data_IF_358349611255
#
_entry.id   IF_358349611255
#
_cell.length_a   1.000
_cell.length_b   1.000
_cell.length_c   1.000
_cell.angle_alpha   90.00
_cell.angle_beta   90.00
_cell.angle_gamma   90.00
#
_symmetry.space_group_name_H-M   'P 1'
#
loop_
_entity.id
_entity.type
_entity.pdbx_description
1 polymer ?
#
# COMPACT_ATOMS: atom_id res chain seq x y z
N UNK A 1 7.14 -25.92 5.43
CA UNK A 1 7.24 -24.41 5.05
C UNK A 1 6.42 -23.31 5.33
N UNK A 2 6.60 -22.33 5.79
CA UNK A 2 6.21 -20.90 6.67
C UNK A 2 5.82 -20.29 5.17
N UNK A 3 4.42 -19.81 4.69
CA UNK A 3 4.44 -19.06 4.16
C UNK A 3 3.87 -17.80 4.09
N UNK A 4 3.65 -17.16 5.38
CA UNK A 4 3.43 -16.04 6.16
C UNK A 4 3.68 -15.92 7.46
N UNK A 5 4.07 -14.80 7.97
CA UNK A 5 4.28 -14.48 9.50
C UNK A 5 3.07 -12.93 9.65
N UNK A 6 2.43 -13.69 10.65
CA UNK A 6 1.52 -12.49 11.27
C UNK A 6 2.30 -12.04 12.76
N UNK A 7 2.45 -10.86 12.94
CA UNK A 7 2.61 -10.06 14.77
C UNK A 7 1.85 -8.95 14.88
N UNK A 8 1.57 -9.38 15.78
CA UNK A 8 0.14 -8.46 17.36
C UNK A 8 1.20 -8.45 18.34
N UNK A 9 0.69 -7.26 18.70
CA UNK A 9 0.83 -6.80 20.00
C UNK A 9 -0.40 -7.17 21.16
N UNK A 10 -0.86 -7.71 21.90
CA UNK A 10 -1.65 -8.36 22.53
C UNK A 10 -1.61 -8.60 23.96
N UNK A 11 -2.33 -7.82 24.76
CA UNK A 11 -1.83 -7.89 26.02
C UNK A 11 -0.28 -7.69 26.98
N UNK A 12 0.45 -6.79 26.80
CA UNK A 12 1.83 -6.79 26.45
C UNK A 12 2.84 -7.41 26.22
N UNK A 13 2.44 -8.17 25.30
CA UNK A 13 3.08 -9.20 24.54
C UNK A 13 3.32 -9.78 23.12
N UNK A 14 4.19 -9.28 22.38
CA UNK A 14 4.54 -10.19 21.21
C UNK A 14 3.32 -11.55 20.15
N UNK A 15 2.50 -11.26 20.22
CA UNK A 15 2.27 -12.25 19.37
C UNK A 15 2.49 -13.06 18.07
N UNK A 16 2.98 -14.43 17.44
CA UNK A 16 3.60 -14.68 16.54
C UNK A 16 2.17 -15.70 15.77
N UNK A 17 2.21 -15.47 14.97
CA UNK A 17 1.27 -16.15 13.55
C UNK A 17 2.11 -16.69 12.49
N UNK A 18 2.83 -18.73 12.29
CA UNK A 18 2.91 -18.39 11.00
C UNK A 18 1.99 -19.27 10.39
N UNK A 19 1.78 -18.88 8.76
CA UNK A 19 0.93 -19.69 8.08
C UNK A 19 2.24 -21.13 7.39
N UNK A 20 1.78 -22.42 7.78
CA UNK A 20 2.48 -23.61 7.47
C UNK A 20 1.51 -23.79 6.65
N UNK A 21 1.90 -24.17 5.51
CA UNK A 21 1.73 -25.28 4.17
C UNK A 21 2.26 -26.47 4.12
N UNK A 22 1.35 -27.48 4.21
CA UNK A 22 2.01 -28.97 4.59
C UNK A 22 1.55 -29.58 3.19
N UNK A 23 2.62 -30.11 2.45
CA UNK A 23 2.38 -31.15 0.74
C UNK A 23 2.27 -32.59 1.20
N UNK A 24 0.73 -32.85 1.56
CA UNK A 24 0.80 -34.12 0.95
C UNK A 24 0.89 -34.65 -0.09
N UNK A 25 1.69 -35.82 -0.41
CA UNK A 25 2.04 -36.92 -1.30
C UNK A 25 0.55 -37.28 -2.56
N UNK A 26 -0.49 -36.94 -1.92
CA UNK A 26 -1.56 -37.65 -2.58
C UNK A 26 -3.03 -36.64 -2.47
N UNK A 27 -2.78 -35.93 -1.93
CA UNK A 27 -4.17 -34.95 -1.06
C UNK A 27 -3.88 -33.20 -1.49
N UNK A 28 -4.95 -32.81 -1.81
CA UNK A 28 -4.99 -31.16 -1.31
C UNK A 28 -3.75 -30.56 -0.02
N UNK A 29 -3.16 -29.45 -0.65
CA UNK A 29 -2.24 -28.98 0.41
C UNK A 29 -3.00 -28.44 1.74
N UNK A 30 -2.63 -28.73 2.63
CA UNK A 30 -3.41 -28.32 4.09
C UNK A 30 -2.43 -26.86 4.56
N UNK A 31 -3.47 -25.99 5.12
CA UNK A 31 -2.95 -24.54 5.84
C UNK A 31 -2.30 -25.09 7.25
N UNK A 32 -2.02 -24.57 8.12
CA UNK A 32 -2.14 -24.77 9.27
C UNK A 32 -1.61 -23.22 10.15
N UNK A 33 -1.73 -22.98 11.58
CA UNK A 33 -1.36 -21.94 11.73
C UNK A 33 -0.76 -22.37 13.22
N UNK A 34 0.75 -21.77 13.30
CA UNK A 34 1.47 -21.96 14.15
C UNK A 34 1.45 -20.62 15.17
N UNK A 35 1.12 -20.80 16.89
CA UNK A 35 1.25 -19.71 17.62
C UNK A 35 2.55 -19.57 18.15
N UNK A 36 2.98 -18.42 18.82
CA UNK A 36 3.90 -18.29 19.97
C UNK A 36 3.49 -16.70 20.49
N UNK A 37 4.30 -16.01 21.71
CA UNK A 37 3.87 -15.18 22.00
C UNK A 37 5.15 -14.71 22.93
N UNK A 38 5.53 -14.26 23.61
CA UNK A 38 6.44 -13.41 24.21
C UNK A 38 6.81 -12.35 24.91
N UNK A 39 7.52 -11.71 26.08
CA UNK A 39 7.14 -9.93 25.94
C UNK A 39 8.12 -9.52 25.00
N UNK A 40 9.61 -10.33 24.64
CA UNK A 40 10.83 -9.88 23.41
C UNK A 40 10.14 -10.21 22.20
N UNK A 41 9.65 -9.80 21.49
CA UNK A 41 9.54 -10.07 19.69
C UNK A 41 10.71 -11.42 19.17
N UNK A 42 11.83 -11.40 19.74
CA UNK A 42 13.14 -12.13 19.06
C UNK A 42 12.98 -13.59 19.63
N UNK A 43 12.00 -14.05 21.57
CA UNK A 43 11.76 -14.77 21.84
C UNK A 43 10.60 -15.43 21.22
N UNK A 44 9.25 -14.49 20.71
CA UNK A 44 8.38 -14.98 20.52
C UNK A 44 8.51 -15.70 18.91
N UNK A 45 9.61 -14.86 18.62
CA UNK A 45 9.96 -15.44 16.25
C UNK A 45 10.17 -16.98 17.29
N UNK A 46 11.57 -17.05 17.59
CA UNK A 46 12.16 -18.34 18.02
C UNK A 46 11.41 -19.34 18.66
N UNK A 47 10.29 -19.33 19.61
CA UNK A 47 9.11 -19.94 20.27
C UNK A 47 8.62 -20.49 19.01
N UNK A 48 7.88 -19.73 17.93
CA UNK A 48 7.31 -19.88 17.12
C UNK A 48 7.72 -21.10 16.11
N UNK A 49 8.70 -20.87 16.06
CA UNK A 49 10.09 -21.50 14.65
C UNK A 49 10.25 -22.73 15.58
N UNK A 50 10.72 -23.03 16.56
CA UNK A 50 10.31 -23.86 17.64
C UNK A 50 9.31 -24.68 17.35
N UNK A 51 7.99 -24.08 17.72
CA UNK A 51 6.66 -24.66 17.52
C UNK A 51 6.70 -25.76 16.17
N UNK A 52 6.76 -24.75 15.33
CA UNK A 52 6.39 -25.41 13.67
C UNK A 52 7.36 -26.56 13.35
N UNK A 53 8.52 -26.56 14.04
CA UNK A 53 9.11 -28.11 13.83
C UNK A 53 10.97 -27.85 13.85
N UNK A 54 11.39 -29.54 13.23
CA UNK A 54 12.88 -29.44 13.11
C UNK A 54 13.45 -28.52 11.51
N UNK A 55 11.95 -28.36 10.43
CA UNK A 55 12.85 -27.98 9.20
C UNK A 55 11.85 -26.50 9.14
N UNK A 56 11.82 -25.87 9.87
CA UNK A 56 11.31 -24.45 9.21
C UNK A 56 11.95 -23.51 8.51
N UNK A 57 12.07 -23.27 7.84
CA UNK A 57 12.88 -22.36 6.77
C UNK A 57 11.83 -21.17 6.69
N UNK A 58 12.52 -19.82 7.01
CA UNK A 58 12.12 -18.88 6.89
C UNK A 58 12.20 -17.86 5.00
N UNK A 59 12.42 -18.76 4.24
CA UNK A 59 13.12 -18.38 3.36
C UNK A 59 12.40 -18.17 1.99
N UNK A 60 11.09 -18.64 2.14
CA UNK A 60 9.60 -19.18 1.67
C UNK A 60 8.64 -18.18 2.14
N UNK A 61 9.18 -17.02 3.10
CA UNK A 61 7.85 -16.20 3.39
C UNK A 61 7.58 -15.01 2.48
N UNK A 62 6.49 -15.12 1.71
CA UNK A 62 5.94 -14.16 1.06
C UNK A 62 5.29 -13.09 1.36
N UNK A 63 4.39 -13.01 2.57
CA UNK A 63 3.56 -11.82 3.31
C UNK A 63 4.30 -11.76 5.06
N UNK A 64 4.67 -10.50 5.35
CA UNK A 64 4.06 -9.96 6.85
C UNK A 64 3.24 -9.78 6.90
N UNK A 65 2.58 -9.67 7.83
CA UNK A 65 1.22 -9.25 8.31
C UNK A 65 1.30 -8.59 9.69
N UNK A 66 1.29 -7.20 9.85
CA UNK A 66 1.59 -6.71 10.92
C UNK A 66 0.36 -5.78 11.56
N UNK A 67 -0.18 -6.91 12.63
CA UNK A 67 -1.08 -6.09 13.96
C UNK A 67 -1.51 -4.60 13.73
N UNK A 68 -3.01 -4.02 13.60
CA UNK A 68 -3.18 -2.45 13.72
C UNK A 68 -2.64 -2.44 15.38
N UNK A 69 -2.97 -2.96 16.44
CA UNK A 69 -2.25 -2.53 17.82
C UNK A 69 -0.83 -2.75 17.87
N UNK A 70 0.08 -3.41 16.60
CA UNK A 70 1.63 -3.56 16.96
C UNK A 70 1.57 -2.18 16.12
N UNK A 71 1.17 -2.40 15.06
CA UNK A 71 1.61 -1.03 14.05
C UNK A 71 1.26 0.38 14.55
N UNK A 72 0.50 0.55 15.54
CA UNK A 72 0.29 1.57 16.37
C UNK A 72 1.19 2.04 17.63
N UNK A 73 1.55 0.72 18.07
CA UNK A 73 2.48 0.68 19.60
C UNK A 73 3.72 1.34 18.78
N UNK A 74 4.55 0.62 17.62
CA UNK A 74 5.45 0.32 16.69
C UNK A 74 6.24 -0.57 16.58
N UNK A 75 7.09 -0.65 15.13
CA UNK A 75 7.16 -1.94 14.11
C UNK A 75 8.79 -1.87 14.67
N UNK A 76 9.45 -0.96 14.58
CA UNK A 76 10.61 -0.85 15.13
C UNK A 76 11.49 -2.09 15.57
N UNK A 77 10.75 -2.76 16.11
CA UNK A 77 11.63 -3.96 17.09
C UNK A 77 11.24 -5.62 16.12
N UNK A 78 10.41 -5.25 15.66
CA UNK A 78 10.13 -6.37 14.37
C UNK A 78 10.64 -6.08 13.49
N UNK A 79 10.79 -4.54 12.54
CA UNK A 79 11.80 -5.06 11.45
C UNK A 79 12.91 -5.00 11.32
N UNK A 80 13.29 -4.16 12.59
CA UNK A 80 14.95 -4.30 12.98
C UNK A 80 15.19 -6.05 13.43
N UNK A 81 14.47 -6.53 13.92
CA UNK A 81 15.06 -7.63 14.00
C UNK A 81 15.01 -9.02 12.16
N UNK A 82 13.71 -8.60 11.59
CA UNK A 82 13.75 -9.37 10.39
C UNK A 82 14.64 -8.49 9.18
N UNK A 83 14.95 -7.90 9.31
CA UNK A 83 16.35 -7.10 8.67
C UNK A 83 17.65 -7.72 8.94
N UNK A 84 17.72 -8.32 10.01
CA UNK A 84 18.85 -9.23 10.45
C UNK A 84 18.91 -10.44 10.25
N UNK A 85 17.30 -11.29 10.25
CA UNK A 85 17.81 -12.63 10.29
C UNK A 85 18.15 -12.94 9.05
N UNK A 86 19.28 -13.73 8.87
CA UNK A 86 19.79 -14.27 7.48
C UNK A 86 19.16 -15.04 6.81
N UNK A 87 18.41 -15.88 7.14
CA UNK A 87 17.58 -17.03 7.02
C UNK A 87 16.22 -16.39 5.82
N UNK A 88 16.21 -15.06 6.41
CA UNK A 88 15.35 -14.77 5.79
C UNK A 88 15.01 -14.00 4.48
N UNK A 89 14.25 -14.55 3.72
CA UNK A 89 14.39 -13.22 2.44
C UNK A 89 13.82 -11.79 2.48
N UNK A 90 14.24 -10.67 1.91
CA UNK A 90 13.74 -9.63 2.22
C UNK A 90 12.96 -9.27 1.27
N UNK A 91 12.73 -9.90 -0.09
CA UNK A 91 11.19 -10.22 -0.89
C UNK A 91 10.32 -10.23 -0.87
N UNK A 92 9.76 -10.30 0.40
CA UNK A 92 8.48 -9.94 0.82
C UNK A 92 7.61 -9.31 1.07
N UNK A 93 6.15 -8.93 1.07
CA UNK A 93 5.57 -7.90 1.01
C UNK A 93 4.94 -7.56 2.81
N UNK A 94 4.88 -6.76 2.80
CA UNK A 94 4.57 -6.36 4.13
C UNK A 94 2.78 -4.95 4.15
N UNK A 95 2.11 -5.69 4.86
CA UNK A 95 0.89 -5.50 5.29
C UNK A 95 0.52 -5.03 6.71
N UNK A 96 -0.64 -3.95 6.68
CA UNK A 96 -0.85 -3.91 8.27
C UNK A 96 -2.56 -4.43 8.29
N UNK A 97 -3.11 -4.85 9.07
CA UNK A 97 -4.67 -5.95 9.15
C UNK A 97 -5.36 -5.42 10.83
N UNK A 98 -6.07 -5.24 10.80
CA UNK A 98 -6.52 -5.11 12.47
C UNK A 98 -6.49 -6.15 13.48
N UNK A 99 -6.61 -7.67 12.72
CA UNK A 99 -6.13 -8.63 13.50
C UNK A 99 -5.35 -9.85 12.59
N UNK A 100 -4.07 -10.25 12.69
CA UNK A 100 -3.44 -10.57 11.62
C UNK A 100 -4.26 -12.78 11.91
N UNK A 101 -4.51 -12.79 12.94
CA UNK A 101 -4.66 -14.24 13.31
C UNK A 101 -6.57 -14.26 12.33
N UNK A 102 -7.13 -13.74 12.79
CA UNK A 102 -8.53 -13.39 11.51
C UNK A 102 -8.01 -13.98 9.95
N UNK A 103 -7.14 -12.65 9.37
CA UNK A 103 -6.85 -13.14 8.08
C UNK A 103 -5.90 -14.50 7.98
N UNK A 104 -5.17 -15.02 8.54
CA UNK A 104 -4.66 -16.28 8.75
C UNK A 104 -5.59 -17.28 8.70
N UNK A 105 -6.94 -16.90 9.16
CA UNK A 105 -7.63 -17.76 9.41
C UNK A 105 -8.88 -18.42 8.28
N UNK A 106 -8.74 -17.23 7.64
CA UNK A 106 -9.82 -17.21 6.78
C UNK A 106 -9.45 -17.82 5.44
N UNK A 107 -8.51 -18.61 5.09
CA UNK A 107 -8.17 -19.58 3.99
C UNK A 107 -8.89 -20.26 3.53
N UNK A 108 -9.33 -20.70 2.51
CA UNK A 108 -10.43 -21.67 1.91
C UNK A 108 -9.81 -22.51 1.08
N UNK A 109 -10.51 -23.74 1.29
CA UNK A 109 -9.90 -24.84 0.09
C UNK A 109 -9.05 -25.14 -0.18
N UNK A 110 -8.03 -25.34 1.02
CA UNK A 110 -6.40 -25.38 1.05
C UNK A 110 -5.28 -24.48 0.50
N UNK A 111 -5.73 -23.14 -0.08
CA UNK A 111 -4.96 -22.50 -0.39
C UNK A 111 -5.05 -21.20 0.90
N UNK A 112 -3.49 -21.23 0.94
CA UNK A 112 -2.97 -20.04 1.74
C UNK A 112 -3.52 -19.20 1.30
N UNK A 113 -4.00 -18.21 2.45
CA UNK A 113 -4.54 -16.75 2.43
C UNK A 113 -3.96 -15.79 1.53
N UNK A 114 -2.64 -15.80 2.23
CA UNK A 114 -1.06 -15.15 2.07
C UNK A 114 -1.13 -14.65 0.47
N UNK A 115 -1.35 -16.27 -0.42
CA UNK A 115 -1.04 -16.54 -1.74
C UNK A 115 -2.06 -15.26 -2.45
N UNK A 116 -3.06 -15.79 -1.67
CA UNK A 116 -4.68 -14.80 -2.31
C UNK A 116 -3.94 -13.15 -2.21
N UNK A 117 -3.91 -12.69 -1.05
CA UNK A 117 -3.42 -11.12 -0.54
C UNK A 117 -2.34 -11.08 -1.63
N UNK A 118 -0.83 -12.01 -2.15
CA UNK A 118 0.14 -11.48 -2.40
C UNK A 118 -0.71 -11.11 -4.28
N UNK A 119 -1.23 -12.11 -4.44
CA UNK A 119 -1.69 -11.88 -5.77
C UNK A 119 -2.84 -10.94 -6.07
N UNK A 120 -3.73 -10.51 -5.38
CA UNK A 120 -4.14 -8.99 -5.43
C UNK A 120 -3.41 -8.40 -5.40
N UNK A 121 -2.58 -8.27 -4.81
CA UNK A 121 -1.37 -6.72 -4.36
C UNK A 121 -1.12 -6.66 -5.99
N UNK A 122 -0.48 -7.59 -6.10
CA UNK A 122 0.37 -8.21 -7.73
C UNK A 122 -0.63 -7.66 -8.96
N UNK A 123 -1.69 -8.02 -8.84
CA UNK A 123 -2.53 -7.13 -10.10
C UNK A 123 -2.94 -5.86 -9.84
N UNK A 124 -3.32 -5.42 -8.66
CA UNK A 124 -3.74 -4.13 -8.32
C UNK A 124 -2.88 -2.74 -8.36
N UNK A 125 -1.66 -3.48 -8.39
CA UNK A 125 -0.57 -2.52 -7.54
C UNK A 125 1.08 -3.27 -8.70
N UNK A 126 1.60 -1.84 -9.21
CA UNK A 126 3.01 -2.27 -9.40
C UNK A 126 3.70 -2.88 -8.54
N UNK A 127 4.72 -4.31 -8.25
CA UNK A 127 4.53 -5.02 -7.61
C UNK A 127 6.40 -4.79 -7.36
N UNK A 128 7.08 -4.02 -8.70
CA UNK A 128 8.62 -3.76 -8.44
C UNK A 128 8.33 -2.11 -7.44
N UNK A 129 7.36 -1.70 -7.55
CA UNK A 129 6.96 -0.29 -6.43
C UNK A 129 7.00 -0.07 -5.05
N UNK A 130 6.55 -1.62 -4.78
CA UNK A 130 5.98 -1.79 -3.30
C UNK A 130 7.51 -1.93 -2.48
N UNK A 131 7.35 -1.35 -1.44
CA UNK A 131 8.11 -1.59 -0.75
C UNK A 131 8.85 -2.58 0.30
N UNK A 132 9.79 -3.72 -0.15
CA UNK A 132 10.15 -4.69 0.69
C UNK A 132 10.84 -4.20 2.11
N UNK A 133 10.83 -5.45 3.26
CA UNK A 133 11.24 -4.74 4.86
C UNK A 133 12.78 -4.10 4.32
N UNK A 134 13.94 -4.17 3.67
CA UNK A 134 14.89 -3.34 3.53
C UNK A 134 14.31 -2.04 3.35
N UNK A 135 13.52 -1.74 2.68
CA UNK A 135 13.34 0.31 1.97
C UNK A 135 12.38 -0.06 3.17
N UNK A 136 11.51 -0.45 4.09
CA UNK A 136 11.15 -0.07 4.96
C UNK A 136 11.95 0.26 6.38
N UNK A 137 12.74 -0.87 6.62
CA UNK A 137 13.66 -0.49 7.55
C UNK A 137 14.62 0.86 7.07
N UNK A 138 14.86 1.15 5.79
CA UNK A 138 16.02 2.15 5.21
C UNK A 138 14.70 3.60 5.82
N UNK A 139 13.87 3.56 5.22
CA UNK A 139 13.14 4.65 5.88
C UNK A 139 12.68 4.93 7.45
N UNK A 140 12.54 3.86 7.99
CA UNK A 140 12.58 4.00 9.36
C UNK A 140 13.45 4.47 10.03
N UNK A 141 14.77 4.62 9.53
CA UNK A 141 16.54 4.62 10.06
C UNK A 141 16.43 6.31 9.64
N UNK A 142 15.12 6.81 8.28
CA UNK A 142 15.74 8.11 7.72
C UNK A 142 14.44 9.05 8.63
N UNK A 143 14.94 9.76 9.49
CA UNK A 143 13.87 10.25 9.57
C UNK A 143 12.98 11.40 8.85
N UNK A 144 13.47 11.88 7.98
CA UNK A 144 13.12 12.78 6.91
C UNK A 144 11.92 11.99 5.96
N UNK A 145 11.87 10.41 6.03
CA UNK A 145 10.74 10.11 5.45
C UNK A 145 9.76 8.60 6.43
N UNK A 146 8.58 9.24 5.96
CA UNK A 146 7.82 8.35 6.67
C UNK A 146 7.12 7.11 6.28
N UNK A 147 6.47 5.67 6.19
CA UNK A 147 6.59 4.57 5.57
C UNK A 147 4.62 5.05 5.35
N UNK A 148 4.33 4.43 4.56
CA UNK A 148 2.64 3.79 4.28
C UNK A 148 2.87 2.17 3.89
N UNK A 149 2.02 1.62 4.48
CA UNK A 149 1.89 0.06 4.10
C UNK A 149 0.46 -0.31 3.41
N UNK A 150 -0.26 -1.03 3.13
CA UNK A 150 -1.37 -1.17 2.22
C UNK A 150 -1.67 -1.66 3.49
N UNK A 151 -2.97 -1.30 3.88
CA UNK A 151 -3.88 -2.25 5.23
C UNK A 151 -4.99 -3.06 4.29
N UNK A 152 -4.80 -3.95 4.91
CA UNK A 152 -5.81 -5.20 4.20
C UNK A 152 -7.02 -5.27 5.10
N UNK A 153 -7.98 -5.65 4.38
CA UNK A 153 -9.46 -5.98 5.11
C UNK A 153 -10.03 -7.22 4.58
N UNK A 154 -10.55 -8.44 4.95
CA UNK A 154 -11.26 -9.28 4.31
C UNK A 154 -12.54 -9.57 5.08
N UNK A 155 -13.22 -9.40 3.94
CA UNK A 155 -14.91 -9.77 3.91
C UNK A 155 -15.34 -11.14 3.40
N UNK A 156 -15.66 -12.23 3.58
CA UNK A 156 -15.86 -13.55 3.01
C UNK A 156 -14.16 -13.56 2.67
N UNK A 157 -14.79 -13.94 1.42
CA UNK A 157 -13.31 -14.56 0.43
C UNK A 157 -12.93 -13.10 -0.25
N UNK A 158 -13.02 -12.07 0.19
CA UNK A 158 -12.63 -10.67 -1.02
C UNK A 158 -11.47 -9.84 -0.31
N UNK A 159 -10.73 -9.74 -0.30
CA UNK A 159 -9.15 -8.87 0.23
C UNK A 159 -9.76 -7.64 -0.44
N UNK A 160 -10.09 -6.32 0.55
CA UNK A 160 -10.20 -5.51 0.27
C UNK A 160 -8.74 -4.33 0.70
N UNK A 161 -7.88 -4.04 -0.03
CA UNK A 161 -6.59 -3.52 -0.17
C UNK A 161 -6.94 -2.06 -0.47
N UNK A 162 -8.49 -1.08 -0.18
CA UNK A 162 -8.19 -0.01 -0.61
C UNK A 162 -7.88 0.87 0.40
N UNK A 163 -7.47 0.75 1.70
CA UNK A 163 -6.96 1.68 2.29
C UNK A 163 -5.43 1.55 2.61
N UNK A 164 -4.08 2.37 2.89
CA UNK A 164 -2.86 2.98 3.65
C UNK A 164 -3.15 2.39 4.92
N UNK A 165 -2.41 2.22 6.09
CA UNK A 165 -1.72 2.51 7.23
C UNK A 165 -0.57 3.46 6.84
N UNK A 166 -0.51 4.76 7.32
CA UNK A 166 0.15 5.84 7.25
C UNK A 166 0.87 6.18 8.31
N UNK A 167 2.10 6.14 8.26
CA UNK A 167 2.52 6.20 9.68
C UNK A 167 3.63 7.63 9.51
N UNK A 168 3.93 7.49 11.48
CA UNK A 168 5.01 8.73 11.51
C UNK A 168 6.44 8.13 12.37
N UNK A 169 7.05 8.01 11.94
CA UNK A 169 8.57 6.83 12.74
C UNK A 169 7.93 5.36 12.10
N UNK A 170 7.96 5.65 12.95
CA UNK A 170 7.81 3.85 13.34
C UNK A 170 5.97 3.32 13.85
N UNK A 171 5.42 4.43 13.97
CA UNK A 171 4.13 4.14 14.74
C UNK A 171 3.12 4.65 13.75
N UNK A 172 1.81 3.60 13.21
CA UNK A 172 1.07 4.20 12.64
C UNK A 172 0.24 4.84 13.50
N UNK A 173 -0.32 5.80 12.76
CA UNK A 173 -1.02 7.33 13.61
C UNK A 173 -2.12 7.41 12.50
N UNK A 174 -3.00 6.61 11.30
CA UNK A 174 -4.24 7.26 10.60
C UNK A 174 -3.70 5.98 9.47
N UNK A 175 -5.45 5.96 8.89
CA UNK A 175 -5.30 5.11 7.35
C UNK A 175 -6.05 6.01 6.70
N UNK A 176 -6.26 6.02 5.08
CA UNK A 176 -6.31 6.83 4.21
C UNK A 176 -6.54 5.63 3.45
N UNK A 177 -7.78 6.82 2.04
CA UNK A 177 -8.35 5.72 0.77
C UNK A 177 -6.72 5.71 -0.12
N UNK A 178 -6.23 4.60 -0.45
CA UNK A 178 -4.76 4.29 -0.74
C UNK A 178 -4.47 4.56 -2.42
N UNK A 179 -6.15 5.09 -3.30
CA UNK A 179 -5.88 5.48 -4.42
C UNK A 179 -4.88 6.52 -4.98
N UNK A 180 -5.24 7.57 -4.24
CA UNK A 180 -4.31 8.70 -4.55
C UNK A 180 -2.68 8.52 -4.26
N UNK A 181 -2.64 8.03 -3.09
CA UNK A 181 -1.21 7.88 -2.58
C UNK A 181 -0.84 6.97 -3.57
N UNK A 182 -1.32 5.95 -4.27
CA UNK A 182 -0.55 4.85 -5.24
C UNK A 182 -0.47 5.36 -6.44
N UNK A 183 -1.63 6.29 -6.57
CA UNK A 183 -0.82 6.74 -8.10
C UNK A 183 -0.03 8.19 -8.14
N UNK A 184 0.11 8.98 -6.92
CA UNK A 184 1.45 9.85 -6.72
C UNK A 184 2.54 9.02 -6.71
N UNK A 185 2.71 7.72 -5.89
CA UNK A 185 3.89 6.90 -5.99
C UNK A 185 4.40 6.44 -7.15
N UNK A 186 3.26 6.12 -7.97
CA UNK A 186 2.70 5.62 -9.33
C UNK A 186 3.01 3.98 -9.05
N UNK A 187 2.79 3.84 -7.67
CA UNK A 187 2.08 2.37 -7.29
C UNK A 187 1.12 1.63 -8.09
N UNK A 188 0.29 1.97 -8.65
CA UNK A 188 -0.89 1.68 -9.17
C UNK A 188 -0.66 1.69 -10.66
N UNK A 189 -1.37 0.05 -11.13
CA UNK A 189 -1.17 -0.16 -12.64
C UNK A 189 -2.07 0.61 -13.44
N UNK A 190 -3.13 0.89 -12.99
CA UNK A 190 -4.37 1.42 -13.90
C UNK A 190 -5.19 2.12 -12.63
N UNK A 191 -5.63 3.47 -12.76
CA UNK A 191 -6.33 4.33 -11.67
C UNK A 191 -7.75 4.93 -12.45
N UNK A 192 -8.69 4.75 -11.74
CA UNK A 192 -9.97 5.16 -12.45
C UNK A 192 -10.66 5.96 -11.17
N UNK A 193 -11.17 6.95 -12.19
CA UNK A 193 -11.41 8.50 -10.95
C UNK A 193 -13.41 8.44 -11.59
N UNK A 194 -13.89 8.77 -10.99
CA UNK A 194 -15.55 8.71 -11.22
C UNK A 194 -15.67 10.26 -10.84
N UNK A 195 -16.52 10.42 -11.57
CA UNK A 195 -16.98 12.14 -11.33
C UNK A 195 -18.52 12.07 -12.22
N UNK A 196 -20.04 12.60 -11.49
CA UNK A 196 -20.92 12.91 -12.13
C UNK A 196 -21.35 11.46 -13.21
N UNK A 197 -20.93 10.26 -12.65
CA UNK A 197 -21.20 8.95 -13.70
C UNK A 197 -20.26 9.02 -14.76
N UNK A 198 -19.31 9.51 -14.90
CA UNK A 198 -18.40 9.39 -16.30
C UNK A 198 -17.36 8.98 -15.31
N UNK A 199 -16.72 7.90 -15.95
CA UNK A 199 -15.60 7.19 -15.26
C UNK A 199 -14.14 7.29 -16.38
N UNK A 200 -13.23 7.83 -15.71
CA UNK A 200 -11.76 7.93 -16.39
C UNK A 200 -10.69 7.16 -15.61
N UNK A 201 -10.25 6.39 -17.16
CA UNK A 201 -9.37 5.35 -16.68
C UNK A 201 -7.91 6.75 -16.82
N UNK A 202 -7.29 6.68 -15.86
CA UNK A 202 -5.95 7.20 -16.30
C UNK A 202 -4.17 6.46 -16.52
N UNK A 203 -3.94 6.85 -17.55
CA UNK A 203 -2.73 5.74 -18.15
C UNK A 203 -1.49 6.88 -18.54
N UNK A 204 -0.41 6.85 -18.65
CA UNK A 204 0.86 7.21 -19.26
C UNK A 204 1.21 8.20 -18.03
N UNK A 205 1.04 7.72 -16.95
CA UNK A 205 1.37 8.93 -15.66
C UNK A 205 2.59 9.01 -15.67
N UNK A 206 2.75 10.88 -15.36
CA UNK A 206 4.39 11.12 -15.42
C UNK A 206 3.73 12.13 -14.17
N UNK A 207 4.43 12.04 -13.15
CA UNK A 207 4.56 12.73 -11.78
C UNK A 207 5.59 13.18 -11.54
N UNK A 208 6.16 14.37 -11.54
CA UNK A 208 7.38 15.06 -10.70
C UNK A 208 6.81 15.46 -9.73
N UNK A 209 8.18 15.36 -8.81
CA UNK A 209 8.10 16.82 -7.47
C UNK A 209 9.83 17.66 -7.46
N UNK A 210 9.67 18.64 -7.63
CA UNK A 210 10.43 20.05 -7.82
C UNK A 210 10.07 20.83 -6.93
N UNK A 211 11.61 20.65 -5.48
CA UNK A 211 11.59 21.63 -4.69
C UNK A 211 12.27 23.01 -5.14
N UNK A 212 11.55 23.85 -4.75
CA UNK A 212 11.64 25.37 -4.94
C UNK A 212 11.69 26.62 -3.82
N UNK A 213 12.49 26.87 -3.47
CA UNK A 213 12.94 27.90 -2.07
C UNK A 213 12.10 27.10 -1.08
N UNK A 214 11.13 26.53 -0.18
CA UNK A 214 10.33 26.37 0.95
C UNK A 214 9.35 25.44 0.42
N UNK A 215 9.07 25.30 -1.15
CA UNK A 215 8.35 24.22 -1.37
C UNK A 215 8.36 23.32 -2.34
N UNK A 216 7.89 22.13 -2.26
CA UNK A 216 7.62 21.02 -3.03
C UNK A 216 6.20 21.23 -4.29
N UNK A 217 6.84 21.27 -5.73
CA UNK A 217 6.00 21.18 -6.82
C UNK A 217 5.83 20.29 -7.29
N UNK A 218 4.00 19.90 -7.13
CA UNK A 218 3.87 18.40 -7.65
C UNK A 218 3.54 18.50 -9.16
N UNK A 219 3.89 17.97 -10.19
CA UNK A 219 3.15 17.91 -11.19
C UNK A 219 2.85 17.09 -11.79
N UNK A 220 1.44 16.72 -12.15
CA UNK A 220 0.57 15.70 -12.45
C UNK A 220 0.18 15.86 -14.15
N UNK A 221 0.87 14.88 -14.60
CA UNK A 221 0.33 14.29 -16.15
C UNK A 221 -0.22 13.28 -16.59
N UNK A 222 -0.58 12.99 -17.75
CA UNK A 222 -1.08 11.84 -17.49
C UNK A 222 -2.37 11.98 -19.16
N UNK A 223 -2.85 10.67 -19.44
CA UNK A 223 -3.98 10.45 -20.22
C UNK A 223 -4.71 9.72 -20.13
N UNK A 224 -6.40 10.85 -19.86
CA UNK A 224 -7.14 9.95 -19.34
C UNK A 224 -8.15 9.30 -20.50
N UNK A 225 -8.25 7.79 -20.29
CA UNK A 225 -9.47 7.48 -21.54
C UNK A 225 -10.74 7.18 -20.64
N UNK A 226 -11.99 7.31 -21.11
CA UNK A 226 -13.44 6.85 -21.27
C UNK A 226 -14.02 5.85 -21.26
N UNK A 227 -13.79 5.27 -20.00
CA UNK A 227 -14.60 4.05 -19.28
C UNK A 227 -16.00 4.10 -19.65
N UNK A 228 -16.51 4.97 -19.35
CA UNK A 228 -18.38 4.75 -18.79
C UNK A 228 -18.46 6.51 -19.01
N UNK A 229 -19.58 7.24 -19.43
CA UNK A 229 -20.12 8.14 -20.40
C UNK A 229 -21.55 8.52 -19.25
N UNK A 230 -21.27 9.70 -18.91
CA UNK A 230 -23.32 10.05 -18.53
C UNK A 230 -24.14 10.88 -20.07
N UNK A 231 -25.17 10.21 -20.12
CA UNK A 231 -25.96 10.17 -21.37
C UNK A 231 -26.03 12.29 -22.10
N UNK A 232 -25.76 12.58 -20.92
CA UNK A 232 -25.90 14.26 -21.01
C UNK A 232 -24.39 14.87 -21.87
N UNK A 233 -23.53 13.74 -22.10
CA UNK A 233 -21.79 14.40 -22.87
C UNK A 233 -21.51 13.84 -24.11
N UNK A 234 -22.04 14.85 -25.44
CA UNK A 234 -21.45 14.04 -26.40
C UNK A 234 -20.01 14.22 -26.89
N UNK A 235 -19.65 13.17 -27.16
CA UNK A 235 -18.31 12.83 -27.65
C UNK A 235 -18.04 13.29 -28.71
N UNK A 236 -18.86 13.82 -29.92
CA UNK A 236 -18.27 14.33 -31.01
C UNK A 236 -18.00 15.34 -30.98
N UNK A 237 -18.25 15.94 -29.71
CA UNK A 237 -17.75 18.03 -29.70
C UNK A 237 -16.44 17.84 -28.80
N UNK A 238 -15.72 18.84 -29.25
CA UNK A 238 -14.33 19.11 -28.86
C UNK A 238 -14.48 19.60 -27.20
N UNK A 239 -15.93 20.48 -26.59
CA UNK A 239 -16.41 21.22 -25.66
C UNK A 239 -16.34 20.33 -24.48
N UNK A 240 -16.80 18.66 -24.83
CA UNK A 240 -17.11 17.47 -23.93
C UNK A 240 -15.90 17.14 -23.81
N UNK A 241 -14.97 17.61 -23.96
CA UNK A 241 -13.26 16.58 -23.88
C UNK A 241 -12.68 17.84 -22.88
N UNK A 242 -12.70 19.41 -23.01
CA UNK A 242 -12.30 20.28 -22.55
C UNK A 242 -13.27 19.75 -21.20
N UNK A 243 -14.44 19.76 -20.83
CA UNK A 243 -15.01 19.56 -19.82
C UNK A 243 -14.56 18.45 -18.75
N UNK A 244 -14.51 17.40 -19.16
CA UNK A 244 -14.03 16.40 -18.66
C UNK A 244 -12.77 16.56 -18.59
N UNK A 245 -11.87 17.00 -19.36
CA UNK A 245 -10.42 17.30 -18.55
C UNK A 245 -10.61 18.25 -17.47
N UNK A 246 -10.85 19.53 -17.65
CA UNK A 246 -11.46 20.25 -16.68
C UNK A 246 -11.67 19.91 -15.45
N UNK A 247 -12.77 18.75 -15.21
CA UNK A 247 -13.45 18.15 -14.17
C UNK A 247 -12.15 17.19 -13.48
N UNK A 248 -11.93 15.97 -14.18
CA UNK A 248 -10.75 15.06 -14.02
C UNK A 248 -9.46 15.71 -12.90
N UNK A 249 -9.29 17.07 -14.00
CA UNK A 249 -8.20 17.60 -13.37
C UNK A 249 -8.29 18.53 -11.95
N UNK A 250 -10.06 19.00 -11.63
CA UNK A 250 -9.91 19.55 -10.15
C UNK A 250 -10.13 18.45 -9.52
N UNK A 251 -10.57 17.09 -9.66
CA UNK A 251 -11.13 15.97 -8.95
C UNK A 251 -9.23 15.71 -8.27
N UNK A 252 -8.65 15.41 -9.17
CA UNK A 252 -6.98 15.10 -8.88
C UNK A 252 -6.34 15.84 -7.74
N UNK A 253 -7.09 17.18 -8.11
CA UNK A 253 -5.98 18.05 -7.39
C UNK A 253 -6.75 18.20 -5.95
N UNK A 254 -8.07 18.17 -5.71
CA UNK A 254 -9.07 18.32 -4.63
C UNK A 254 -8.27 16.90 -3.74
N UNK A 255 -8.12 16.15 -4.61
CA UNK A 255 -7.45 14.40 -3.47
C UNK A 255 -6.60 14.79 -3.27
N UNK A 256 -5.39 14.97 -4.28
CA UNK A 256 -4.10 15.66 -3.60
C UNK A 256 -3.94 16.31 -2.46
N UNK A 257 -4.38 17.23 -2.66
CA UNK A 257 -4.73 18.43 -1.62
C UNK A 257 -5.00 18.04 -0.34
N UNK A 258 -6.37 17.26 0.15
CA UNK A 258 -6.96 16.75 0.98
C UNK A 258 -6.15 15.38 1.75
N UNK A 259 -5.49 14.68 0.83
CA UNK A 259 -4.50 13.60 1.26
C UNK A 259 -3.43 13.99 1.94
N UNK A 260 -2.90 15.48 1.58
CA UNK A 260 -1.78 16.53 2.03
C UNK A 260 -2.00 17.07 3.46
N UNK A 261 -2.77 17.69 3.21
CA UNK A 261 -3.58 17.98 4.12
C UNK A 261 -3.81 17.17 5.18
N UNK A 262 -4.21 15.88 5.17
CA UNK A 262 -4.58 15.18 6.67
C UNK A 262 -3.26 14.49 6.68
N UNK A 263 -2.29 13.83 5.70
CA UNK A 263 -0.83 13.86 6.32
C UNK A 263 0.09 15.24 7.41
N UNK A 264 -0.09 15.80 6.75
CA UNK A 264 0.28 16.93 7.41
C UNK A 264 -0.13 17.29 9.08
N UNK A 265 -1.47 17.31 8.91
CA UNK A 265 -2.51 17.34 10.14
C UNK A 265 -1.83 16.70 11.16
N UNK A 266 -1.69 15.39 11.09
CA UNK A 266 -1.09 13.87 11.34
C UNK A 266 0.77 13.72 11.62
N UNK A 267 1.40 15.48 10.91
CA UNK A 267 2.67 15.29 11.37
C UNK A 267 3.41 14.11 10.37
N UNK A 268 2.85 13.65 9.02
CA UNK A 268 3.36 12.75 8.54
C UNK A 268 3.71 13.20 7.39
N UNK A 269 5.39 12.70 6.94
CA UNK A 269 5.48 12.46 5.46
C UNK A 269 5.92 11.96 4.61
N UNK A 270 4.66 11.15 4.70
CA UNK A 270 4.97 9.68 3.77
C UNK A 270 4.94 10.08 2.10
N UNK A 271 5.23 11.53 1.66
CA UNK A 271 5.42 11.99 0.64
C UNK A 271 6.88 12.19 0.34
N UNK A 272 7.31 11.89 1.65
CA UNK A 272 8.86 12.35 1.67
C UNK A 272 9.84 14.16 0.94
N UNK A 273 8.35 14.58 1.22
CA UNK A 273 8.90 16.38 1.27
C UNK A 273 9.67 17.01 2.17
N UNK A 274 10.10 16.45 3.44
CA UNK A 274 10.94 16.84 3.61
C UNK A 274 12.22 16.18 3.31
N UNK A 275 12.61 14.45 2.88
CA UNK A 275 13.42 14.33 2.36
C UNK A 275 14.08 14.92 0.86
N UNK A 276 12.91 15.12 -0.32
CA UNK A 276 13.46 15.65 -1.34
C UNK A 276 13.98 17.10 -0.93
N UNK A 277 13.34 18.22 0.44
CA UNK A 277 14.35 19.21 0.28
C UNK A 277 15.55 19.48 0.75
N UNK A 278 15.67 18.00 1.54
CA UNK A 278 17.18 17.65 1.88
C UNK A 278 18.18 17.27 1.30
N UNK A 279 17.54 16.58 0.30
CA UNK A 279 18.43 16.10 -1.05
C UNK A 279 18.51 17.14 -1.53
N UNK A 280 18.20 18.05 -1.60
CA UNK A 280 18.30 19.68 -2.60
C UNK A 280 19.18 20.80 -2.07
N UNK A 281 19.08 21.48 -0.81
CA UNK A 281 19.48 21.79 -0.28
C UNK A 281 20.62 21.38 0.96
N UNK A 282 20.58 20.56 1.16
CA UNK A 282 21.33 19.47 2.29
C UNK A 282 21.30 19.90 3.78
N UNK A 283 19.39 20.66 4.16
CA UNK A 283 18.97 21.64 5.33
C UNK A 283 17.84 20.64 5.91
N UNK A 284 17.95 20.60 7.14
CA UNK A 284 16.17 20.07 7.84
C UNK A 284 14.83 21.06 7.64
N UNK A 285 14.03 20.78 7.09
CA UNK A 285 12.95 21.55 7.56
C UNK A 285 11.58 20.65 8.14
N UNK A 286 10.83 21.30 8.65
CA UNK A 286 10.19 20.81 9.91
C UNK A 286 8.39 20.83 8.84
N UNK A 287 8.35 22.05 8.30
CA UNK A 287 6.92 22.14 7.73
C UNK A 287 7.48 22.90 5.96
N UNK A 288 7.40 21.80 5.06
CA UNK A 288 7.06 22.02 3.40
C UNK A 288 6.37 22.34 3.33
N UNK A 289 5.54 23.86 2.41
CA UNK A 289 4.64 23.72 1.45
C UNK A 289 4.82 23.43 0.16
N UNK A 290 3.71 23.60 -0.12
CA UNK A 290 3.34 22.34 -1.52
C UNK A 290 2.68 23.25 -2.56
N UNK A 291 2.69 22.91 -3.92
CA UNK A 291 1.91 23.19 -4.93
C UNK A 291 1.62 22.40 -6.13
N UNK A 292 0.94 22.13 -6.41
CA UNK A 292 -0.31 21.20 -7.12
C UNK A 292 -0.53 21.72 -8.79
N UNK A 293 0.22 21.05 -9.35
CA UNK A 293 -0.49 21.11 -11.00
C UNK A 293 -0.72 20.07 -11.47
N UNK A 294 -1.81 20.21 -12.05
CA UNK A 294 -2.55 18.85 -12.77
C UNK A 294 -3.01 19.35 -14.68
N UNK A 295 -2.38 18.08 -15.36
CA UNK A 295 -2.31 18.56 -16.54
C UNK A 295 -3.13 16.87 -17.31
N UNK A 296 -4.18 16.49 -17.05
CA UNK A 296 -4.40 15.18 -17.68
C UNK A 296 -5.35 15.83 -18.87
N UNK A 297 -4.93 14.97 -19.95
CA UNK A 297 -5.63 15.15 -21.40
C UNK A 297 -6.24 13.94 -21.34
N UNK A 298 -7.76 14.00 -21.57
CA UNK A 298 -8.60 12.84 -22.79
C UNK A 298 -8.21 12.54 -23.69
N UNK A 299 -7.80 11.65 -24.13
CA UNK A 299 -7.65 10.75 -25.53
C UNK A 299 -8.88 10.10 -26.11
N UNK A 300 -8.90 10.66 -27.77
CA UNK A 300 -9.89 10.50 -28.30
C UNK A 300 -9.74 9.16 -29.33
N UNK A 301 -9.02 8.38 -28.70
CA UNK A 301 -8.30 7.22 -29.34
C UNK A 301 -9.07 6.22 -28.67
N UNK A 302 -10.03 5.34 -28.89
CA UNK A 302 -11.12 4.36 -28.44
C UNK A 302 -12.59 4.87 -28.45
N UNK A 303 -12.88 6.24 -28.25
CA UNK A 303 -14.07 6.63 -28.23
C UNK A 303 -15.46 5.88 -28.69
N UNK A 304 -16.10 4.91 -28.18
CA UNK A 304 -16.96 5.00 -28.95
C UNK A 304 -18.20 6.10 -28.53
N UNK A 305 -18.32 6.49 -29.84
CA UNK A 305 -19.00 7.86 -29.54
C UNK A 305 -20.47 8.30 -29.19
N UNK A 306 -21.29 6.48 -29.39
CA UNK A 306 -22.95 6.31 -28.82
C UNK A 306 -22.86 5.45 -27.78
N UNK A 307 -23.46 6.36 -27.01
CA UNK A 307 -24.06 5.12 -25.95
C UNK A 307 -24.74 4.47 -26.35
N UNK A 308 -24.55 3.24 -26.13
CA UNK A 308 -25.15 2.06 -26.77
C UNK A 308 -25.93 1.49 -25.71
N UNK A 309 -27.37 2.27 -25.65
CA UNK A 309 -28.65 1.62 -24.84
C UNK A 309 -29.10 0.46 -25.19
N UNK A 310 -28.92 -0.45 -24.21
CA UNK A 310 -29.99 -1.83 -24.30
C UNK A 310 -31.14 -1.47 -24.22
#
# INVERSE_FOLDING_TARGET
IINSIGVDYIDDEYVVYFETIKNKKSESATTSIVKAQDKMFAKAINKAINNAGKSVYLKHVKLLIIGEDLAEKGISDVVDYLVREISLSTSFFTIVAKEPKKILKSSNNGDAISNIIVDTIKSNMDADTLDNIDIIASNLYNDKLDIALPYVKISGKNVDLENIGYFKKDKMIGQYNNRIFNFLMLKSKNIEFENNGNILSIYDKKITYKVEKDKVIINVNGLGKVKKINEDIDLKKQESYEKLEKEINKEIYEEIKEFIEVTKNDESDVLGFRNLYYKKYQKNINNVNYEINTNIKVSKNGAIYEVIHD
#
